data_IF_115915817020
#
_entry.id   IF_115915817020
#
_cell.length_a   1.000
_cell.length_b   1.000
_cell.length_c   1.000
_cell.angle_alpha   90.00
_cell.angle_beta   90.00
_cell.angle_gamma   90.00
#
_symmetry.space_group_name_H-M   'P 1'
#
loop_
_entity.id
_entity.type
_entity.pdbx_description
1 polymer ?
#
# COMPACT_ATOMS: atom_id res chain seq x y z
N UNK A 1 -17.50 -14.11 -61.61
CA UNK A 1 -17.39 -13.35 -60.61
C UNK A 1 -17.89 -13.58 -59.18
N UNK A 2 -17.16 -13.40 -58.40
CA UNK A 2 -17.12 -14.28 -57.11
C UNK A 2 -16.32 -13.04 -56.50
N UNK A 3 -17.28 -11.93 -55.91
CA UNK A 3 -16.44 -11.42 -54.37
C UNK A 3 -15.34 -12.40 -53.63
N UNK A 4 -14.68 -11.78 -53.24
CA UNK A 4 -13.83 -11.99 -51.99
C UNK A 4 -13.65 -11.04 -51.04
N UNK A 5 -14.49 -11.54 -49.90
CA UNK A 5 -14.54 -11.10 -48.83
C UNK A 5 -13.04 -11.52 -47.78
N UNK A 6 -11.75 -10.58 -47.68
CA UNK A 6 -10.74 -11.08 -46.74
C UNK A 6 -10.88 -11.04 -45.39
N UNK A 7 -10.84 -12.16 -44.93
CA UNK A 7 -10.54 -12.15 -43.17
C UNK A 7 -8.90 -11.28 -43.09
N UNK A 8 -9.31 -10.10 -42.28
CA UNK A 8 -7.99 -9.46 -41.57
C UNK A 8 -8.27 -10.18 -40.42
N UNK A 9 -6.90 -11.34 -40.29
CA UNK A 9 -6.69 -11.08 -39.24
C UNK A 9 -5.34 -10.69 -38.98
N UNK A 10 -6.06 -10.05 -37.87
CA UNK A 10 -4.85 -9.42 -37.01
C UNK A 10 -3.70 -10.19 -36.25
N UNK A 11 -2.69 -10.25 -36.95
CA UNK A 11 -1.62 -10.51 -36.80
C UNK A 11 -1.15 -10.00 -35.30
N UNK A 12 -0.68 -10.75 -34.30
CA UNK A 12 -0.49 -10.11 -33.14
C UNK A 12 1.66 -10.67 -33.56
N UNK A 13 2.18 -9.58 -33.78
CA UNK A 13 4.19 -10.24 -33.89
C UNK A 13 4.00 -9.81 -32.33
N UNK A 14 4.79 -11.11 -32.16
CA UNK A 14 5.46 -11.25 -30.72
C UNK A 14 7.02 -10.92 -31.12
N UNK A 15 7.48 -10.10 -30.69
CA UNK A 15 9.08 -9.31 -31.03
C UNK A 15 9.49 -10.25 -30.28
N UNK A 16 10.42 -11.35 -29.83
CA UNK A 16 11.11 -11.54 -29.12
C UNK A 16 12.62 -10.75 -29.24
N UNK A 17 12.96 -9.86 -28.53
CA UNK A 17 14.21 -9.42 -28.36
C UNK A 17 15.15 -10.18 -27.80
N UNK A 18 16.01 -11.26 -27.90
CA UNK A 18 17.29 -11.80 -27.24
C UNK A 18 18.30 -10.76 -27.48
N UNK A 19 18.63 -9.58 -26.16
CA UNK A 19 20.37 -9.53 -25.94
C UNK A 19 20.16 -8.99 -24.02
N UNK A 20 20.89 -9.70 -23.80
CA UNK A 20 22.23 -8.92 -22.38
C UNK A 20 21.17 -7.41 -21.46
N UNK A 21 22.29 -7.72 -20.58
CA UNK A 21 21.48 -7.24 -19.49
C UNK A 21 20.96 -5.97 -19.80
N UNK A 22 19.88 -5.65 -19.51
CA UNK A 22 19.48 -4.54 -19.73
C UNK A 22 17.96 -4.27 -19.11
N UNK A 23 17.77 -2.94 -18.26
CA UNK A 23 16.82 -2.61 -17.82
C UNK A 23 15.62 -3.16 -18.49
N UNK A 24 14.88 -3.67 -17.97
CA UNK A 24 13.65 -4.12 -18.09
C UNK A 24 12.58 -2.81 -18.52
N UNK A 25 12.03 -2.00 -19.19
CA UNK A 25 10.77 -1.20 -18.76
C UNK A 25 9.77 -1.68 -19.37
N UNK A 26 8.78 -1.82 -17.68
CA UNK A 26 6.66 -2.44 -18.16
C UNK A 26 6.53 -1.12 -19.20
N UNK A 27 5.78 -1.70 -20.26
CA UNK A 27 5.41 -1.19 -20.94
C UNK A 27 3.72 -2.22 -20.71
N UNK A 28 2.78 -1.27 -19.69
CA UNK A 28 1.48 -1.86 -19.16
C UNK A 28 0.58 -1.61 -20.15
N UNK A 29 0.09 -2.93 -21.41
CA UNK A 29 -0.63 -2.59 -22.09
C UNK A 29 -2.04 -3.04 -21.67
N UNK A 30 -3.36 -1.92 -21.44
CA UNK A 30 -4.23 -2.05 -20.77
C UNK A 30 -5.33 -3.17 -22.29
N UNK A 31 -5.68 -4.18 -22.14
CA UNK A 31 -6.78 -4.78 -23.05
C UNK A 31 -7.76 -4.97 -21.81
N UNK A 32 -8.61 -4.70 -22.18
CA UNK A 32 -10.02 -4.52 -21.57
C UNK A 32 -9.38 -6.26 -20.56
N UNK A 33 -9.71 -5.78 -19.57
CA UNK A 33 -9.35 -6.91 -18.35
C UNK A 33 -8.35 -8.10 -18.06
N UNK A 34 -7.39 -8.07 -18.27
CA UNK A 34 -5.90 -8.49 -18.41
C UNK A 34 -4.76 -8.04 -17.62
N UNK A 35 -4.12 -8.05 -16.38
CA UNK A 35 -3.46 -7.57 -15.78
C UNK A 35 -2.49 -8.69 -15.73
N UNK A 36 -1.04 -8.17 -16.50
CA UNK A 36 0.28 -9.37 -16.33
C UNK A 36 1.01 -8.56 -15.54
N UNK A 37 1.63 -9.37 -14.90
CA UNK A 37 2.69 -9.25 -13.59
C UNK A 37 3.61 -9.92 -14.23
N UNK A 38 5.05 -9.29 -14.29
CA UNK A 38 6.47 -10.20 -14.57
C UNK A 38 7.26 -10.12 -13.18
N UNK A 39 7.45 -11.32 -12.71
CA UNK A 39 8.26 -11.71 -11.65
C UNK A 39 9.63 -11.88 -12.62
N UNK A 40 10.49 -11.30 -11.95
CA UNK A 40 12.04 -11.33 -12.33
C UNK A 40 12.30 -12.80 -11.26
N UNK A 41 13.09 -14.13 -12.16
CA UNK A 41 13.89 -15.16 -11.05
C UNK A 41 15.52 -14.95 -11.15
N UNK A 42 15.80 -14.83 -9.75
CA UNK A 42 17.51 -14.18 -9.70
C UNK A 42 17.79 -15.34 -10.63
N UNK A 43 18.62 -14.66 -11.26
CA UNK A 43 19.77 -16.01 -12.10
C UNK A 43 20.69 -16.90 -11.23
N UNK A 44 20.37 -17.93 -10.78
CA UNK A 44 21.34 -19.16 -10.62
C UNK A 44 21.52 -19.92 -11.93
N UNK A 45 22.86 -20.02 -12.39
CA UNK A 45 23.40 -20.42 -13.78
C UNK A 45 22.76 -22.27 -13.40
N UNK A 46 21.22 -22.29 -14.27
CA UNK A 46 21.95 -23.74 -14.47
C UNK A 46 20.87 -23.82 -15.81
N UNK A 47 21.52 -24.35 -17.22
CA UNK A 47 20.75 -24.24 -18.59
C UNK A 47 19.92 -24.90 -18.78
N UNK A 48 18.99 -24.78 -18.24
CA UNK A 48 17.54 -25.69 -19.01
C UNK A 48 16.96 -24.11 -19.20
N UNK A 49 16.04 -24.74 -20.09
CA UNK A 49 15.22 -23.60 -21.01
C UNK A 49 14.18 -23.46 -20.21
N UNK A 50 14.24 -22.17 -19.48
CA UNK A 50 12.97 -21.79 -18.15
C UNK A 50 11.94 -20.88 -19.54
N UNK A 51 10.67 -21.40 -19.74
CA UNK A 51 9.85 -20.86 -20.34
C UNK A 51 9.20 -20.41 -18.94
N UNK A 52 9.19 -18.63 -19.39
CA UNK A 52 8.20 -17.84 -18.81
C UNK A 52 7.19 -18.06 -19.18
N UNK A 53 6.68 -18.71 -17.92
CA UNK A 53 4.66 -19.15 -17.78
C UNK A 53 4.47 -17.51 -17.69
N UNK A 54 4.01 -16.92 -18.33
CA UNK A 54 2.85 -16.05 -18.16
C UNK A 54 1.46 -16.37 -17.23
N UNK A 55 1.66 -16.07 -16.13
CA UNK A 55 0.23 -16.94 -15.23
C UNK A 55 -1.12 -15.97 -15.77
N UNK A 56 -1.59 -16.28 -16.41
CA UNK A 56 -3.32 -15.67 -16.19
C UNK A 56 -4.03 -15.61 -14.88
N UNK A 57 -4.17 -14.28 -14.59
CA UNK A 57 -4.36 -14.00 -13.15
C UNK A 57 -6.13 -13.92 -13.89
N UNK A 58 -6.76 -14.55 -13.40
CA UNK A 58 -8.28 -14.80 -13.38
C UNK A 58 -8.94 -13.55 -12.99
N UNK A 59 -9.52 -12.61 -13.65
CA UNK A 59 -10.50 -11.38 -13.43
C UNK A 59 -11.12 -11.37 -12.14
N UNK A 60 -10.78 -11.01 -11.05
CA UNK A 60 -11.53 -11.26 -9.73
C UNK A 60 -13.30 -10.87 -9.47
N UNK A 61 -14.12 -11.58 -9.08
CA UNK A 61 -15.11 -10.79 -8.53
C UNK A 61 -15.10 -9.72 -7.43
N UNK A 62 -14.91 -8.99 -8.00
CA UNK A 62 -14.99 -7.45 -6.52
C UNK A 62 -15.89 -7.87 -5.58
N UNK A 63 -16.30 -9.01 -5.63
CA UNK A 63 -17.40 -9.57 -4.57
C UNK A 63 -16.70 -10.51 -3.33
N UNK A 64 -15.36 -10.65 -4.56
CA UNK A 64 -14.78 -11.88 -3.38
C UNK A 64 -13.13 -11.86 -3.04
N UNK A 65 -12.69 -10.24 -3.30
CA UNK A 65 -12.16 -9.75 -2.65
C UNK A 65 -11.46 -8.29 -2.17
N UNK A 66 -10.86 -8.09 -0.81
CA UNK A 66 -11.09 -7.20 -0.20
C UNK A 66 -9.39 -6.04 -0.77
N UNK A 67 -9.92 -4.72 -0.96
CA UNK A 67 -9.23 -3.77 -1.53
C UNK A 67 -8.53 -3.18 -0.08
N UNK A 68 -6.76 -3.29 -0.18
CA UNK A 68 -6.42 -2.28 0.93
C UNK A 68 -5.36 -1.54 0.40
N UNK A 69 -5.20 -0.11 0.93
CA UNK A 69 -4.62 1.23 0.68
C UNK A 69 -3.67 1.62 1.45
N UNK A 70 -2.73 2.37 1.23
CA UNK A 70 -2.15 3.12 1.90
C UNK A 70 -1.80 4.00 1.53
N UNK A 71 -1.96 5.67 2.06
CA UNK A 71 -2.05 6.90 1.34
C UNK A 71 -1.66 7.91 2.36
N UNK A 72 -0.75 8.60 2.34
CA UNK A 72 -0.33 9.72 2.59
C UNK A 72 -1.12 11.40 2.02
N UNK A 73 -1.91 11.50 3.08
CA UNK A 73 -2.37 12.82 2.62
C UNK A 73 -1.39 14.26 3.03
N UNK A 74 -1.03 14.07 2.73
CA UNK A 74 0.36 15.17 2.76
C UNK A 74 -0.30 16.41 3.60
N UNK A 75 0.60 16.10 4.89
CA UNK A 75 -0.01 17.60 5.74
C UNK A 75 -2.09 17.72 5.92
N UNK A 76 -2.57 16.34 6.43
CA UNK A 76 -3.65 16.76 6.49
C UNK A 76 -3.84 16.82 7.66
N UNK A 77 -4.87 18.38 7.36
CA UNK A 77 -5.16 19.18 8.55
C UNK A 77 -6.19 20.51 8.59
N UNK A 78 -6.79 20.77 9.31
CA UNK A 78 -8.27 21.90 9.03
C UNK A 78 -7.81 22.56 7.98
N UNK A 79 -6.95 23.33 7.23
CA UNK A 79 -6.61 24.05 6.20
C UNK A 79 -7.03 23.14 5.10
N UNK A 80 -6.83 21.61 4.80
CA UNK A 80 -6.68 20.88 3.69
C UNK A 80 -8.03 20.60 3.71
N UNK A 81 -8.64 19.90 5.06
CA UNK A 81 -9.97 19.62 5.48
C UNK A 81 -11.04 20.68 4.92
N UNK A 82 -10.62 22.20 5.01
CA UNK A 82 -11.82 23.63 4.70
C UNK A 82 -11.39 23.71 3.18
N UNK A 83 -11.02 22.84 2.37
CA UNK A 83 -11.17 22.83 0.83
C UNK A 83 -12.23 21.67 0.34
N UNK A 84 -13.59 22.17 0.38
CA UNK A 84 -14.68 20.80 -0.38
C UNK A 84 -14.25 20.46 -1.32
N UNK A 85 -13.16 21.12 -2.28
CA UNK A 85 -12.83 20.48 -4.08
C UNK A 85 -11.92 19.41 -4.05
N UNK A 86 -10.80 19.60 -2.38
CA UNK A 86 -9.94 18.56 -2.19
C UNK A 86 -9.96 16.92 -1.65
N UNK A 87 -11.51 17.84 -0.63
CA UNK A 87 -12.10 16.60 0.35
C UNK A 87 -12.61 15.68 -0.60
N UNK A 88 -14.03 15.66 -1.81
CA UNK A 88 -14.91 15.63 -3.13
C UNK A 88 -13.65 14.46 -3.46
N UNK A 89 -12.28 15.22 -3.49
CA UNK A 89 -11.42 13.94 -4.51
C UNK A 89 -10.39 13.22 -3.57
N UNK A 90 -10.79 13.35 -2.17
CA UNK A 90 -9.90 12.47 -0.98
C UNK A 90 -11.23 11.43 -0.84
N UNK A 91 -12.52 11.55 -0.59
CA UNK A 91 -13.53 10.83 -0.67
C UNK A 91 -13.85 9.94 -1.46
N UNK A 92 -13.77 10.05 -2.60
CA UNK A 92 -13.98 9.67 -4.03
C UNK A 92 -12.54 8.63 -4.26
N UNK A 93 -11.87 9.26 -3.87
CA UNK A 93 -10.47 8.11 -3.75
C UNK A 93 -10.38 7.55 -2.40
N UNK A 94 -10.79 7.66 -1.42
CA UNK A 94 -10.93 6.34 -0.60
C UNK A 94 -12.11 5.27 -0.17
N UNK A 95 -13.15 5.93 -0.89
CA UNK A 95 -14.36 5.36 -1.50
C UNK A 95 -14.05 4.10 -2.73
N UNK A 96 -13.01 4.20 -3.20
CA UNK A 96 -12.25 2.86 -4.62
C UNK A 96 -12.08 1.47 -3.84
N UNK A 97 -11.68 1.56 -2.38
CA UNK A 97 -10.98 0.59 -1.68
C UNK A 97 -12.06 -0.03 -0.53
N UNK A 98 -11.77 -0.70 0.31
CA UNK A 98 -12.19 -1.35 1.23
C UNK A 98 -11.98 -0.69 2.47
N UNK A 99 -10.36 -0.44 2.81
CA UNK A 99 -9.58 -0.43 4.00
C UNK A 99 -8.41 0.74 3.35
N UNK A 100 -8.40 1.76 4.29
CA UNK A 100 -7.37 2.63 3.52
C UNK A 100 -6.36 3.61 4.99
N UNK A 101 -4.90 3.13 4.86
CA UNK A 101 -4.00 3.21 5.92
C UNK A 101 -3.94 4.84 5.50
N UNK A 102 -4.28 5.63 6.23
CA UNK A 102 -4.42 7.12 5.99
C UNK A 102 -2.53 7.70 7.15
N UNK A 103 -1.49 8.10 6.25
CA UNK A 103 -0.46 9.14 7.53
C UNK A 103 -0.67 10.54 7.09
N UNK A 104 0.00 11.09 7.76
CA UNK A 104 0.45 13.06 7.61
C UNK A 104 -0.91 13.69 8.78
N UNK A 105 -1.62 13.12 9.04
CA UNK A 105 -3.08 13.46 10.05
C UNK A 105 -2.22 14.54 10.72
N UNK A 106 -2.94 15.76 10.82
CA UNK A 106 -1.79 17.10 11.55
C UNK A 106 -2.91 17.87 12.02
N UNK A 107 -3.29 17.19 12.81
CA UNK A 107 -4.45 18.31 13.47
C UNK A 107 -4.49 18.59 15.14
N UNK A 108 -4.17 19.26 15.87
CA UNK A 108 -3.67 19.60 17.32
C UNK A 108 -5.40 19.42 17.85
N UNK A 109 -6.72 19.91 16.93
CA UNK A 109 -7.86 19.28 17.98
C UNK A 109 -8.05 17.86 17.45
N UNK A 110 -7.46 17.35 16.99
CA UNK A 110 -7.90 15.67 17.10
C UNK A 110 -9.06 16.15 15.67
N UNK A 111 -9.84 16.59 15.17
CA UNK A 111 -11.24 16.74 14.87
C UNK A 111 -11.35 16.34 13.08
N UNK A 112 -10.40 16.38 12.57
CA UNK A 112 -10.16 16.28 10.99
C UNK A 112 -10.49 14.76 10.82
N UNK A 113 -9.84 13.85 11.30
CA UNK A 113 -9.87 12.42 11.24
C UNK A 113 -11.73 12.30 11.52
N UNK A 114 -12.45 12.15 12.17
CA UNK A 114 -13.42 12.54 12.61
C UNK A 114 -14.49 13.58 11.42
N UNK A 115 -14.59 14.32 10.88
CA UNK A 115 -15.01 15.33 10.06
C UNK A 115 -15.06 14.30 8.57
N UNK A 116 -13.50 14.32 8.31
CA UNK A 116 -13.70 13.05 7.03
C UNK A 116 -13.93 11.71 7.06
N UNK A 117 -13.83 11.62 8.50
CA UNK A 117 -15.09 10.00 8.10
C UNK A 117 -16.78 10.03 7.91
N UNK A 118 -16.98 11.41 8.56
CA UNK A 118 -18.39 12.25 8.16
C UNK A 118 -18.35 12.35 6.88
N UNK A 119 -17.40 12.46 5.87
CA UNK A 119 -18.03 13.09 4.32
C UNK A 119 -17.58 11.70 3.75
N UNK A 120 -16.80 11.06 4.21
CA UNK A 120 -16.68 9.55 3.58
C UNK A 120 -18.28 8.84 3.62
N UNK A 121 -18.75 9.10 4.97
CA UNK A 121 -20.18 7.83 5.14
C UNK A 121 -21.16 8.97 4.88
N UNK A 122 -21.24 10.31 4.66
CA UNK A 122 -22.18 11.14 3.56
C UNK A 122 -22.19 10.78 2.42
N UNK A 123 -21.12 10.22 2.03
CA UNK A 123 -20.99 9.28 0.12
C UNK A 123 -21.31 7.84 0.46
N UNK A 124 -20.76 7.15 1.25
CA UNK A 124 -21.19 5.83 1.37
C UNK A 124 -22.18 4.94 1.90
N UNK A 125 -23.05 5.69 2.45
CA UNK A 125 -24.33 5.22 3.22
C UNK A 125 -24.35 4.97 4.61
N UNK A 126 -22.89 5.46 5.26
CA UNK A 126 -22.59 5.25 6.40
C UNK A 126 -22.19 3.86 7.22
N UNK A 127 -21.61 3.33 6.16
CA UNK A 127 -20.76 2.34 6.13
C UNK A 127 -19.41 1.72 6.78
N UNK A 128 -18.63 3.29 7.04
CA UNK A 128 -17.77 3.57 7.49
C UNK A 128 -17.00 3.34 8.75
N UNK A 129 -16.08 2.92 9.25
CA UNK A 129 -15.82 3.26 10.96
C UNK A 129 -13.98 4.15 10.61
N UNK A 130 -13.95 4.17 11.58
CA UNK A 130 -11.66 4.37 11.58
C UNK A 130 -11.41 3.66 12.98
N UNK A 131 -10.18 2.64 12.77
CA UNK A 131 -9.52 2.74 13.97
C UNK A 131 -8.15 4.41 14.04
N UNK A 132 -8.46 4.86 15.23
CA UNK A 132 -7.54 6.05 14.85
C UNK A 132 -6.23 6.15 16.39
N UNK A 133 -5.15 6.61 15.75
CA UNK A 133 -4.27 6.13 16.67
C UNK A 133 -3.96 7.70 17.69
N UNK A 134 -3.10 7.42 18.57
CA UNK A 134 -2.86 8.86 19.80
C UNK A 134 -1.64 9.63 18.42
N UNK A 135 -1.86 11.04 18.92
CA UNK A 135 -0.88 11.86 18.37
C UNK A 135 1.10 11.01 19.05
N UNK A 136 1.39 11.18 17.60
CA UNK A 136 2.79 10.37 17.64
C UNK A 136 3.59 11.39 16.98
N UNK A 137 4.70 11.34 17.54
CA UNK A 137 5.84 12.44 16.88
C UNK A 137 6.86 13.57 17.94
N UNK A 138 7.62 14.52 17.66
CA UNK A 138 8.25 15.20 18.65
C UNK A 138 7.62 15.90 20.07
N UNK A 139 7.84 15.34 21.26
CA UNK A 139 6.71 15.57 22.48
C UNK A 139 7.06 17.00 22.45
N UNK A 140 7.93 18.00 22.42
CA UNK A 140 8.22 19.09 22.68
C UNK A 140 7.46 20.47 21.59
N UNK A 141 7.02 19.52 20.69
CA UNK A 141 6.62 20.32 19.31
C UNK A 141 4.92 19.81 18.36
N UNK A 142 4.03 19.95 19.61
CA UNK A 142 2.72 19.67 18.86
C UNK A 142 2.25 19.67 17.62
N UNK A 143 3.37 20.64 16.58
CA UNK A 143 2.83 20.97 15.18
C UNK A 143 3.64 19.94 14.29
N UNK A 144 4.08 19.38 15.02
CA UNK A 144 5.07 18.22 14.21
C UNK A 144 4.83 16.96 14.84
N UNK A 145 3.62 16.82 15.71
CA UNK A 145 2.70 15.76 15.33
C UNK A 145 1.94 15.03 14.61
N UNK A 146 1.89 13.87 14.43
CA UNK A 146 0.90 13.04 13.61
C UNK A 146 -0.02 11.94 14.19
N UNK A 147 -1.21 12.13 13.26
CA UNK A 147 -1.72 10.69 13.56
C UNK A 147 -1.77 9.97 12.72
N UNK A 148 -2.15 8.34 12.86
CA UNK A 148 -1.72 7.32 11.74
C UNK A 148 -3.61 7.33 11.80
N UNK A 149 -4.70 7.26 10.37
CA UNK A 149 -6.11 6.34 11.19
C UNK A 149 -6.22 5.26 9.76
N UNK A 150 -6.84 4.26 10.34
CA UNK A 150 -7.17 3.06 9.31
C UNK A 150 -8.62 3.39 9.21
N UNK A 151 -9.11 3.98 7.57
CA UNK A 151 -10.64 4.41 7.22
C UNK A 151 -11.04 2.85 6.99
N UNK A 152 -12.39 2.28 7.28
CA UNK A 152 -12.46 1.07 6.40
C UNK A 152 -14.29 0.67 6.46
N UNK A 153 -14.59 -0.18 5.63
CA UNK A 153 -15.41 -0.61 5.38
C UNK A 153 -16.29 -1.69 5.95
N UNK A 154 -17.17 -0.78 7.14
CA UNK A 154 -17.61 -2.22 8.09
C UNK A 154 -18.52 -3.39 8.00
N UNK A 155 -18.93 -3.63 6.39
CA UNK A 155 -19.11 -5.08 5.82
C UNK A 155 -18.06 -5.65 5.47
N UNK A 156 -17.12 -5.05 5.59
CA UNK A 156 -16.00 -5.53 4.37
C UNK A 156 -14.67 -6.53 6.02
N UNK A 157 -14.76 -5.10 6.70
CA UNK A 157 -13.74 -5.68 8.20
C UNK A 157 -14.70 -5.27 9.43
N UNK A 158 -13.77 -6.07 10.02
CA UNK A 158 -14.36 -5.89 11.42
C UNK A 158 -12.98 -5.13 12.70
N UNK A 159 -12.61 -4.77 13.05
CA UNK A 159 -11.69 -4.47 13.82
C UNK A 159 -11.84 -4.79 14.91
N UNK A 160 -10.19 -5.35 15.46
CA UNK A 160 -10.13 -6.17 16.45
C UNK A 160 -9.26 -5.64 17.60
N UNK A 161 -8.48 -4.65 17.64
CA UNK A 161 -7.21 -3.82 18.14
C UNK A 161 -6.36 -2.51 17.41
N UNK A 162 -6.45 -1.31 18.04
CA UNK A 162 -5.48 -0.34 17.93
C UNK A 162 -4.20 0.26 18.21
N UNK A 163 -3.08 0.00 18.69
CA UNK A 163 -2.25 0.57 19.22
C UNK A 163 -0.98 0.83 18.82
N UNK A 164 -0.36 2.36 19.43
CA UNK A 164 0.67 2.69 19.04
C UNK A 164 2.07 1.65 19.71
N UNK A 165 2.81 1.45 18.48
CA UNK A 165 4.11 1.03 19.12
C UNK A 165 4.86 1.22 20.15
N UNK A 166 5.14 0.42 21.40
CA UNK A 166 5.51 1.36 22.54
C UNK A 166 6.94 0.89 22.33
N UNK A 167 7.90 2.08 21.81
CA UNK A 167 9.67 2.32 21.74
C UNK A 167 10.40 3.12 23.12
N UNK A 168 9.88 3.49 24.16
CA UNK A 168 9.85 4.35 25.22
C UNK A 168 11.57 4.01 26.26
N UNK A 169 11.74 2.54 25.19
CA UNK A 169 12.68 2.15 26.06
C UNK A 169 14.21 2.20 25.13
N UNK A 170 13.70 2.42 23.40
CA UNK A 170 15.13 2.70 22.63
C UNK A 170 14.32 3.37 21.70
N UNK A 171 14.04 4.48 21.54
CA UNK A 171 13.50 5.65 20.93
C UNK A 171 13.82 5.34 19.60
N UNK A 172 13.06 4.45 18.68
CA UNK A 172 13.83 3.68 17.58
C UNK A 172 13.11 4.75 16.35
N UNK A 173 12.10 5.41 16.60
CA UNK A 173 10.92 6.22 15.82
C UNK A 173 11.06 7.92 16.59
N UNK A 174 10.72 8.69 15.31
CA UNK A 174 10.60 9.70 15.24
C UNK A 174 8.78 9.70 15.63
N UNK A 175 8.14 9.15 15.04
CA UNK A 175 6.89 8.68 15.02
C UNK A 175 5.94 7.36 14.83
N UNK A 176 6.07 6.74 16.08
CA UNK A 176 6.02 5.12 16.43
C UNK A 176 4.99 4.25 15.15
N UNK A 177 5.49 3.44 14.53
CA UNK A 177 4.30 2.64 14.26
C UNK A 177 3.14 2.74 14.99
N UNK A 178 1.42 2.62 14.29
CA UNK A 178 0.02 2.58 14.58
C UNK A 178 -0.13 0.85 14.23
N UNK A 179 -0.72 -0.28 14.89
CA UNK A 179 -1.00 -1.03 14.53
C UNK A 179 -2.39 -1.19 14.71
N UNK A 180 -2.78 -1.98 13.66
CA UNK A 180 -4.39 -2.48 13.59
C UNK A 180 -4.57 -3.35 13.35
N UNK A 181 -5.47 -4.35 14.03
CA UNK A 181 -5.72 -5.64 13.93
C UNK A 181 -7.00 -5.92 13.26
N UNK A 182 -7.29 -6.85 12.10
CA UNK A 182 -8.60 -6.71 11.59
C UNK A 182 -9.16 -7.87 11.19
N UNK A 183 -10.93 -8.31 11.22
CA UNK A 183 -10.90 -9.86 10.54
C UNK A 183 -11.68 -9.35 9.24
N UNK A 184 -11.32 -10.32 8.40
CA UNK A 184 -12.24 -10.06 6.94
C UNK A 184 -13.49 -10.62 7.27
N UNK A 185 -14.91 -10.04 7.07
CA UNK A 185 -16.05 -10.29 7.48
C UNK A 185 -16.13 -11.66 5.56
N UNK A 186 -16.95 -12.07 5.73
CA UNK A 186 -17.61 -12.99 4.53
C UNK A 186 -18.82 -12.20 3.99
N UNK A 187 -19.30 -12.37 2.90
CA UNK A 187 -20.36 -12.05 2.25
C UNK A 187 -21.99 -11.83 3.14
N UNK A 188 -22.19 -12.17 4.43
CA UNK A 188 -23.01 -12.50 5.44
C UNK A 188 -22.77 -11.18 6.79
N UNK A 189 -21.45 -10.71 6.28
CA UNK A 189 -21.22 -10.10 7.11
C UNK A 189 -20.93 -10.64 8.58
N UNK A 190 -20.14 -11.68 8.78
CA UNK A 190 -19.94 -12.64 9.19
C UNK A 190 -18.63 -12.94 9.43
N UNK A 191 -17.83 -13.32 10.73
CA UNK A 191 -16.39 -14.05 10.28
C UNK A 191 -16.30 -14.98 9.59
N UNK A 192 -15.16 -14.88 8.41
CA UNK A 192 -14.65 -15.25 7.39
C UNK A 192 -13.06 -16.26 7.99
N UNK A 193 -12.68 -16.13 9.12
CA UNK A 193 -12.02 -16.96 9.90
C UNK A 193 -10.71 -16.54 9.81
N UNK A 194 -10.42 -15.42 8.96
CA UNK A 194 -9.31 -15.12 8.50
C UNK A 194 -9.16 -13.34 9.13
N UNK A 195 -8.11 -13.44 9.89
CA UNK A 195 -7.67 -12.20 10.30
C UNK A 195 -6.17 -12.13 10.31
N UNK A 196 -5.55 -10.20 10.35
CA UNK A 196 -4.28 -9.72 9.76
C UNK A 196 -4.15 -8.58 10.76
N UNK A 197 -2.94 -8.43 10.53
CA UNK A 197 -2.67 -7.56 11.32
C UNK A 197 -1.76 -5.88 10.42
N UNK A 198 -1.99 -5.01 10.63
CA UNK A 198 -1.52 -3.84 9.92
C UNK A 198 -0.54 -2.73 10.73
N UNK A 199 0.26 -3.09 9.97
CA UNK A 199 1.77 -1.90 10.48
C UNK A 199 1.85 -0.68 9.54
N UNK A 200 1.16 -0.05 10.37
CA UNK A 200 2.18 2.05 9.02
C UNK A 200 2.62 2.17 9.56
N UNK A 201 3.57 3.32 8.99
CA UNK A 201 4.67 4.38 9.20
C UNK A 201 4.82 5.05 8.02
N UNK A 202 5.20 6.20 8.64
CA UNK A 202 5.63 7.77 7.98
C UNK A 202 6.70 8.01 8.71
N UNK A 203 7.70 7.22 7.80
CA UNK A 203 9.13 7.50 8.47
C UNK A 203 9.62 9.15 8.34
N UNK A 204 10.71 9.46 9.47
CA UNK A 204 11.52 10.43 8.63
C UNK A 204 12.75 10.73 7.97
N UNK A 205 12.30 11.07 6.54
CA UNK A 205 13.29 11.24 5.24
C UNK A 205 14.42 11.16 5.83
N UNK A 206 15.52 12.02 7.06
CA UNK A 206 16.64 11.98 7.44
C UNK A 206 17.40 11.03 7.95
N UNK A 207 16.22 10.30 8.83
CA UNK A 207 16.58 8.54 9.06
C UNK A 207 15.81 7.29 8.89
N UNK A 208 15.78 7.59 7.85
CA UNK A 208 14.68 6.56 7.06
C UNK A 208 14.81 4.93 6.63
N UNK A 209 16.00 4.84 6.96
CA UNK A 209 16.83 3.34 6.82
C UNK A 209 17.01 2.98 8.24
N UNK A 210 17.03 4.00 8.76
CA UNK A 210 16.95 3.51 10.69
C UNK A 210 15.51 2.65 11.07
N UNK A 211 14.85 3.52 10.68
CA UNK A 211 13.32 3.66 10.95
C UNK A 211 12.95 2.49 10.15
N UNK A 212 13.17 2.39 9.31
CA UNK A 212 13.11 0.64 8.22
C UNK A 212 13.36 -0.25 8.71
N UNK A 213 14.86 -0.23 9.49
CA UNK A 213 15.25 -1.39 9.79
C UNK A 213 14.79 -1.57 11.21
N UNK A 214 13.89 -0.45 11.83
CA UNK A 214 13.18 -1.26 13.04
C UNK A 214 11.95 -1.54 12.53
N UNK A 215 11.45 -1.48 11.55
CA UNK A 215 10.28 -2.05 11.41
C UNK A 215 10.68 -3.72 11.54
N UNK A 216 11.79 -4.47 11.32
CA UNK A 216 11.55 -5.63 11.82
C UNK A 216 11.74 -5.99 13.11
N UNK A 217 12.02 -4.74 13.68
CA UNK A 217 11.70 -5.06 15.15
C UNK A 217 10.57 -4.84 15.87
N UNK A 218 9.51 -4.55 15.46
CA UNK A 218 8.55 -4.04 15.33
C UNK A 218 7.39 -5.59 14.95
N UNK A 219 7.51 -6.14 13.63
CA UNK A 219 7.47 -7.18 13.44
C UNK A 219 7.45 -8.50 14.52
N UNK A 220 8.90 -8.62 14.71
CA UNK A 220 9.20 -10.04 16.18
C UNK A 220 8.61 -9.54 17.35
N UNK A 221 8.57 -8.39 17.66
CA UNK A 221 8.41 -7.98 19.21
C UNK A 221 6.16 -8.60 19.32
N UNK A 222 6.04 -7.81 17.86
CA UNK A 222 4.25 -8.28 17.72
C UNK A 222 4.18 -9.50 17.99
N UNK A 223 5.20 -10.29 16.95
CA UNK A 223 4.85 -11.83 16.43
C UNK A 223 5.14 -12.46 18.11
N UNK A 224 6.16 -12.22 19.05
CA UNK A 224 6.42 -12.89 20.25
C UNK A 224 5.38 -12.70 20.67
N UNK A 225 4.46 -11.38 21.36
CA UNK A 225 3.45 -10.99 22.05
C UNK A 225 1.93 -11.84 21.21
N UNK A 226 1.62 -12.53 19.82
CA UNK A 226 1.02 -12.94 19.58
C UNK A 226 1.27 -14.19 18.34
N UNK A 227 1.86 -14.87 18.94
CA UNK A 227 2.59 -16.08 17.71
C UNK A 227 1.63 -16.65 17.41
N UNK A 228 -0.08 -16.74 17.11
CA UNK A 228 -0.59 -17.18 16.45
C UNK A 228 -0.81 -16.39 15.51
N UNK A 229 -0.41 -15.32 15.22
CA UNK A 229 -0.78 -14.33 14.12
C UNK A 229 0.53 -14.01 13.15
N UNK A 230 0.46 -14.48 12.25
CA UNK A 230 1.80 -14.61 11.08
C UNK A 230 1.43 -13.57 9.89
N UNK A 231 -0.23 -13.38 9.83
CA UNK A 231 -0.57 -12.22 8.20
C UNK A 231 -0.46 -10.98 8.87
N UNK A 232 1.09 -10.31 8.62
CA UNK A 232 1.10 -9.04 9.14
C UNK A 232 1.69 -8.86 7.59
N UNK A 233 0.79 -6.85 7.61
CA UNK A 233 1.36 -6.33 6.83
C UNK A 233 2.31 -4.82 7.02
N UNK A 234 3.41 -4.71 6.67
CA UNK A 234 3.97 -3.30 6.72
C UNK A 234 3.54 -2.43 5.39
N UNK A 235 3.26 -1.70 5.82
CA UNK A 235 2.79 -0.22 4.81
C UNK A 235 3.02 1.59 5.84
N UNK A 236 3.15 2.40 3.94
CA UNK A 236 3.09 3.61 4.54
C UNK A 236 4.11 3.84 3.83
N UNK A 237 3.94 5.27 3.97
CA UNK A 237 5.26 6.24 3.65
C UNK A 237 6.72 5.91 3.99
N UNK A 238 7.41 5.12 3.35
CA UNK A 238 9.07 4.55 4.11
C UNK A 238 10.06 5.74 3.75
N UNK A 239 9.83 6.52 2.75
CA UNK A 239 10.80 7.68 2.16
C UNK A 239 12.02 6.60 1.79
N UNK A 240 11.94 5.53 0.95
CA UNK A 240 13.03 4.60 0.95
C UNK A 240 13.66 4.52 -0.53
N UNK A 241 13.65 5.51 -1.25
CA UNK A 241 13.98 6.04 -2.40
C UNK A 241 14.69 7.41 -2.74
N UNK A 242 15.13 7.97 -4.07
CA UNK A 242 15.59 8.73 -4.13
C UNK A 242 16.71 9.61 -3.18
N UNK A 243 16.35 10.79 -2.56
CA UNK A 243 17.58 11.16 -1.71
C UNK A 243 17.51 10.82 -0.20
N UNK A 244 16.59 9.95 0.04
CA UNK A 244 16.51 9.75 1.33
C UNK A 244 17.19 7.82 2.12
N UNK A 245 17.32 7.16 0.85
CA UNK A 245 17.44 5.68 0.52
C UNK A 245 18.25 6.08 -0.56
N UNK A 246 19.54 5.09 -0.37
CA UNK A 246 20.01 4.37 -1.57
C UNK A 246 19.80 3.16 -1.51
N UNK A 247 19.72 2.52 -3.23
CA UNK A 247 19.11 0.87 -3.11
C UNK A 247 20.20 -0.20 -2.53
N UNK A 248 21.27 0.01 -2.09
CA UNK A 248 22.18 -0.62 -1.77
C UNK A 248 21.58 -0.69 0.05
N UNK A 249 21.45 0.54 0.30
CA UNK A 249 21.42 0.46 1.69
C UNK A 249 19.82 -0.07 2.06
N UNK A 250 19.06 -0.14 1.36
CA UNK A 250 17.52 -0.56 1.39
C UNK A 250 17.53 -2.19 1.28
N UNK A 251 18.29 -2.77 0.28
CA UNK A 251 18.83 -4.14 0.04
C UNK A 251 19.22 -4.73 1.24
N UNK A 252 20.01 -4.24 1.97
CA UNK A 252 21.07 -4.53 2.98
C UNK A 252 20.46 -4.37 4.61
N UNK A 253 19.10 -3.92 3.93
CA UNK A 253 17.78 -4.00 5.13
C UNK A 253 17.47 -5.14 5.84
N UNK A 254 16.59 -5.66 6.85
CA UNK A 254 16.50 -7.17 7.85
C UNK A 254 15.58 -7.29 7.05
N UNK A 255 14.59 -5.91 6.99
CA UNK A 255 13.08 -6.14 5.97
C UNK A 255 13.29 -6.74 4.94
N UNK A 256 14.29 -6.65 3.93
CA UNK A 256 15.00 -7.51 3.12
C UNK A 256 14.77 -9.02 2.51
N UNK A 257 15.03 -9.88 4.15
CA UNK A 257 15.10 -10.97 4.61
C UNK A 257 13.71 -11.56 3.90
N UNK A 258 14.54 -13.07 3.81
CA UNK A 258 13.14 -14.26 3.10
C UNK A 258 11.85 -14.11 3.85
N UNK A 259 11.99 -13.82 4.85
CA UNK A 259 10.40 -13.86 5.56
C UNK A 259 9.45 -13.16 5.31
N UNK A 260 10.22 -11.57 4.11
CA UNK A 260 9.32 -10.89 3.62
C UNK A 260 8.90 -10.55 2.51
N UNK A 261 7.98 -10.28 1.99
CA UNK A 261 7.75 -9.87 0.39
C UNK A 261 7.60 -8.37 0.21
N UNK A 262 7.59 -7.71 -0.85
CA UNK A 262 7.96 -6.91 -1.15
C UNK A 262 7.06 -6.47 -2.31
N UNK A 263 5.43 -5.71 -2.02
CA UNK A 263 4.65 -6.08 -3.17
C UNK A 263 4.97 -4.52 -4.30
N UNK A 264 4.99 -3.72 -3.68
CA UNK A 264 6.31 -2.56 -4.94
C UNK A 264 7.26 -2.27 -4.77
N UNK A 265 7.75 -2.52 -6.50
CA UNK A 265 8.86 -2.60 -6.43
C UNK A 265 9.79 -1.36 -6.29
N UNK A 266 10.76 -1.31 -6.56
CA UNK A 266 12.31 -0.14 -6.40
C UNK A 266 11.84 0.94 -7.02
N UNK A 267 11.69 0.43 -8.59
CA UNK A 267 11.18 1.50 -9.89
C UNK A 267 10.01 1.47 -9.97
N UNK A 268 9.14 1.73 -8.35
CA UNK A 268 7.60 2.16 -8.97
C UNK A 268 7.83 4.39 -8.53
N UNK A 269 6.90 4.16 -9.10
CA UNK A 269 6.58 5.74 -8.95
C UNK A 269 5.19 6.12 -8.20
N UNK A 270 5.43 6.33 -6.95
CA UNK A 270 4.62 6.90 -6.10
C UNK A 270 4.21 8.53 -5.45
N UNK A 271 4.89 8.89 -6.27
CA UNK A 271 4.50 10.21 -6.47
C UNK A 271 4.29 11.08 -6.83
N UNK A 272 3.37 12.42 -6.38
CA UNK A 272 2.97 13.29 -7.82
C UNK A 272 4.20 14.57 -8.01
N UNK A 273 4.87 13.94 -8.15
CA UNK A 273 6.31 15.12 -8.28
C UNK A 273 6.67 14.64 -10.14
N UNK A 274 7.70 15.69 -10.38
CA UNK A 274 7.97 15.15 -11.43
C UNK A 274 9.76 14.28 -11.17
N UNK A 275 9.92 13.47 -10.10
CA UNK A 275 10.67 12.96 -9.97
C UNK A 275 9.92 11.52 -9.91
N UNK A 276 10.32 10.33 -10.18
CA UNK A 276 9.82 8.61 -9.97
C UNK A 276 10.46 8.77 -8.76
N UNK A 277 9.70 8.28 -7.95
CA UNK A 277 10.27 8.23 -6.31
C UNK A 277 9.56 6.90 -6.02
N UNK A 278 9.99 5.61 -5.18
CA UNK A 278 9.33 4.72 -4.81
C UNK A 278 9.20 4.50 -3.13
N UNK A 279 8.65 5.85 -2.78
CA UNK A 279 8.24 6.03 -1.24
C UNK A 279 7.18 5.26 -0.75
N UNK A 280 6.33 4.85 -1.04
CA UNK A 280 5.31 3.93 -0.32
C UNK A 280 5.12 2.67 -0.59
N UNK A 281 5.04 1.84 0.43
CA UNK A 281 5.66 0.50 0.51
C UNK A 281 4.74 -0.29 0.74
N UNK A 282 4.33 -1.71 0.62
CA UNK A 282 3.44 -2.49 1.01
C UNK A 282 4.52 -3.60 1.10
N UNK A 283 4.79 -4.42 2.18
CA UNK A 283 5.36 -5.74 2.74
C UNK A 283 4.94 -6.80 3.62
N UNK A 284 4.98 -7.73 3.17
CA UNK A 284 3.93 -9.19 4.21
C UNK A 284 4.88 -9.86 4.30
N UNK A 285 4.26 -10.39 5.50
CA UNK A 285 5.24 -11.50 6.17
C UNK A 285 3.97 -12.84 6.12
N UNK A 286 4.81 -13.86 6.62
CA UNK A 286 3.98 -15.46 6.22
C UNK A 286 3.40 -15.73 5.10
N UNK A 287 2.48 -16.54 5.75
CA UNK A 287 1.60 -17.30 4.40
C UNK A 287 0.51 -16.22 3.84
N UNK A 288 0.68 -15.12 4.08
CA UNK A 288 -0.21 -14.04 2.91
C UNK A 288 0.00 -14.00 1.88
N UNK A 289 1.19 -14.09 1.32
CA UNK A 289 2.23 -14.16 -0.45
C UNK A 289 1.15 -15.43 -0.82
N UNK A 290 0.32 -16.66 -0.32
CA UNK A 290 -0.43 -17.37 -0.52
C UNK A 290 -1.77 -17.26 -1.20
N UNK A 291 -2.11 -16.19 -0.22
CA UNK A 291 -3.46 -15.01 -0.11
C UNK A 291 -3.67 -14.12 -0.78
N UNK A 292 -2.74 -13.56 -1.15
CA UNK A 292 -2.67 -12.40 -1.51
C UNK A 292 -2.82 -12.79 -3.07
N UNK A 293 -4.07 -11.90 -3.87
CA UNK A 293 -4.43 -12.50 -5.48
C UNK A 293 -3.21 -11.71 -6.15
N UNK A 294 -2.36 -11.66 -5.85
CA UNK A 294 -0.68 -11.00 -6.49
C UNK A 294 -1.23 -9.80 -7.61
N UNK A 295 -2.46 -8.75 -7.15
CA UNK A 295 -2.49 -7.80 -7.98
C UNK A 295 -2.13 -6.45 -6.55
N UNK A 296 -1.67 -5.97 -7.05
CA UNK A 296 -1.38 -4.55 -6.20
C UNK A 296 -1.26 -3.29 -7.44
N UNK A 297 -1.18 -2.03 -7.16
CA UNK A 297 -1.01 -0.93 -8.16
C UNK A 297 -0.84 0.32 -7.36
N UNK A 298 -0.35 1.58 -8.07
CA UNK A 298 -0.30 2.87 -7.72
C UNK A 298 -1.95 3.37 -8.25
N UNK A 299 -2.54 4.13 -7.65
CA UNK A 299 -3.69 4.98 -8.23
C UNK A 299 -3.06 5.90 -8.87
N UNK A 300 -2.57 6.66 -10.15
CA UNK A 300 -2.44 7.98 -10.28
C UNK A 300 -3.54 8.48 -11.13
N UNK A 301 -4.84 7.72 -11.45
CA UNK A 301 -5.82 8.05 -11.83
C UNK A 301 -6.82 8.98 -10.91
N UNK A 302 -6.59 9.07 -9.90
CA UNK A 302 -7.69 9.84 -8.96
C UNK A 302 -7.32 11.18 -9.01
N UNK A 303 -5.90 11.74 -9.30
CA UNK A 303 -5.45 12.81 -9.04
C UNK A 303 -4.29 13.15 -9.22
N UNK A 304 -3.75 14.24 -10.29
CA UNK A 304 -2.61 14.37 -10.62
C UNK A 304 -2.30 15.88 -10.09
N UNK A 305 -2.50 16.27 -8.86
CA UNK A 305 -2.04 17.76 -8.26
C UNK A 305 -1.56 17.38 -6.77
N UNK A 306 -0.36 18.22 -6.42
CA UNK A 306 -0.01 18.13 -5.58
C UNK A 306 -0.83 18.88 -4.24
N UNK A 307 -2.25 19.54 -4.72
CA UNK A 307 -3.38 20.27 -4.08
C UNK A 307 -4.05 19.47 -3.16
N UNK A 308 -4.45 17.94 -3.95
CA UNK A 308 -4.65 16.69 -3.07
C UNK A 308 -3.57 16.03 -1.99
N UNK A 309 -2.72 15.88 -2.92
CA UNK A 309 -1.34 15.34 -2.20
C UNK A 309 -0.06 14.75 -3.40
N UNK A 310 0.88 14.81 -2.51
CA UNK A 310 2.01 14.93 -3.26
C UNK A 310 2.62 13.22 -3.93
N UNK A 311 1.76 12.46 -2.93
CA UNK A 311 1.81 10.75 -3.17
C UNK A 311 0.86 10.09 -4.02
N UNK A 312 0.47 9.25 -4.41
CA UNK A 312 -0.29 8.42 -4.87
C UNK A 312 -0.85 7.21 -3.64
N UNK A 313 -2.00 7.11 -4.13
CA UNK A 313 -2.75 5.58 -3.29
C UNK A 313 -1.76 4.72 -3.71
N UNK A 314 -1.34 3.68 -2.72
CA UNK A 314 -0.51 2.19 -3.08
C UNK A 314 -1.90 1.01 -2.70
N UNK A 315 -2.06 0.39 -3.54
CA UNK A 315 -2.95 -0.41 -2.99
C UNK A 315 -2.40 -2.29 -3.32
N UNK A 316 -3.18 -2.94 -2.53
CA UNK A 316 -3.18 -4.41 -2.71
C UNK A 316 -4.76 -5.01 -3.07
N UNK A 317 -5.02 -6.17 -3.05
CA UNK A 317 -6.12 -7.18 -3.11
C UNK A 317 -5.97 -8.03 -2.39
N UNK A 318 -6.17 -8.56 -1.23
CA UNK A 318 -6.51 -9.88 -0.22
C UNK A 318 -7.47 -10.45 -0.71
#
# INVERSE_FOLDING_TARGET
MGSLDGYLQALSLVAILILAPMTIHLAVHKEENTVFVFVESDEDNDDSENETVAREIPELNRSEVAKIATFNIQTFGKTKMGKPEVISVLVETVLQYDLVSVQEIRDIDQLVPYQFLDEINNQSNGTWDMLLSERSGKQEDDTYQEQYAYYYNTTVFSPINGTLYNDSESDLFQKEPYLGSFELLNASGNSSGFDFTLITIHTKPAIAMEEINALHTVVQDYQEQNPEENDIIVLGDYNADCSYASSEELWSSPMRNTNYTWLVPDSADTTVSSSDCAYDRIVTTGDLSGRLVGTWGIDMSSFSTSNVSDHYPVWFDL
#
